data_IF_490628710777
#
_entry.id   IF_490628710777
#
_cell.length_a   1.000
_cell.length_b   1.000
_cell.length_c   1.000
_cell.angle_alpha   90.00
_cell.angle_beta   90.00
_cell.angle_gamma   90.00
#
_symmetry.space_group_name_H-M   'P 1'
#
loop_
_entity.id
_entity.type
_entity.pdbx_description
1 polymer ?
#
# COMPACT_ATOMS: atom_id res chain seq x y z
N UNK A 1 6.73 22.56 20.15
CA UNK A 1 6.16 21.54 20.25
C UNK A 1 5.08 21.26 21.82
N UNK A 2 4.32 21.06 22.31
CA UNK A 2 3.59 20.50 23.05
C UNK A 2 3.28 18.83 23.55
N UNK A 3 4.11 18.09 24.22
CA UNK A 3 3.53 17.05 24.66
C UNK A 3 2.53 16.99 25.68
N UNK A 4 1.50 16.09 25.90
CA UNK A 4 0.76 15.30 26.75
C UNK A 4 0.43 13.97 26.57
N UNK A 5 0.82 13.10 28.09
CA UNK A 5 0.44 12.14 28.00
C UNK A 5 -1.15 11.66 28.70
N UNK A 6 -2.21 10.70 28.24
CA UNK A 6 -3.28 10.31 28.90
C UNK A 6 -3.85 8.95 28.84
N UNK A 7 -3.94 8.80 30.19
CA UNK A 7 -4.29 7.06 30.46
C UNK A 7 -5.75 6.88 29.61
N UNK A 8 -6.29 5.99 28.96
CA UNK A 8 -7.27 5.81 28.57
C UNK A 8 -7.60 4.18 28.73
N UNK A 9 -7.67 3.65 30.40
CA UNK A 9 -8.32 2.42 31.05
C UNK A 9 -6.61 2.04 31.08
N UNK A 10 -6.06 0.54 30.62
CA UNK A 10 -4.67 0.36 30.84
C UNK A 10 -3.89 0.36 29.76
N UNK A 11 -4.52 1.61 28.67
CA UNK A 11 -3.65 2.53 27.30
C UNK A 11 -3.01 3.90 27.61
N UNK A 12 -1.58 3.98 27.55
CA UNK A 12 -1.27 5.20 27.38
C UNK A 12 -1.41 6.06 25.90
N UNK A 13 -1.96 7.09 26.02
CA UNK A 13 -1.32 8.04 25.10
C UNK A 13 -0.93 9.17 24.95
N UNK A 14 0.27 9.39 23.67
CA UNK A 14 0.97 10.13 23.96
C UNK A 14 0.46 11.80 22.25
N UNK A 15 0.02 12.23 23.14
CA UNK A 15 -0.32 13.70 22.40
C UNK A 15 0.41 14.77 21.63
N UNK A 16 0.99 14.80 20.46
CA UNK A 16 1.62 15.92 20.30
C UNK A 16 0.94 16.92 19.58
N UNK A 17 1.58 18.47 20.02
CA UNK A 17 0.64 19.84 19.50
C UNK A 17 1.96 19.86 18.77
N UNK A 18 1.66 20.65 17.77
CA UNK A 18 2.21 21.66 16.65
C UNK A 18 1.44 23.32 16.55
N UNK A 19 2.37 24.35 17.31
CA UNK A 19 2.17 25.56 17.23
C UNK A 19 1.57 26.46 15.50
N UNK A 20 1.73 25.77 14.80
CA UNK A 20 2.16 26.62 13.35
C UNK A 20 0.94 25.27 12.51
N UNK A 21 1.88 24.86 12.45
CA UNK A 21 0.69 23.27 11.48
C UNK A 21 1.79 21.93 11.70
N UNK A 22 1.00 20.83 11.37
CA UNK A 22 1.14 19.49 10.85
C UNK A 22 1.50 19.09 9.51
N UNK A 23 2.34 18.71 9.13
CA UNK A 23 2.48 18.25 7.86
C UNK A 23 2.55 16.51 7.75
N UNK A 24 2.17 16.26 7.04
CA UNK A 24 1.54 14.79 6.64
C UNK A 24 2.69 13.94 5.59
N UNK A 25 3.40 13.29 5.96
CA UNK A 25 4.32 12.83 4.68
C UNK A 25 4.62 11.34 4.81
N UNK A 26 3.66 11.00 5.26
CA UNK A 26 3.16 9.04 5.17
C UNK A 26 3.38 8.16 4.11
N UNK A 27 3.62 9.04 3.10
CA UNK A 27 3.79 8.60 1.70
C UNK A 27 1.93 8.24 0.90
N UNK A 28 2.05 7.88 -0.44
CA UNK A 28 0.64 7.43 -0.81
C UNK A 28 -0.47 6.58 -0.08
N UNK A 29 0.44 5.65 0.50
CA UNK A 29 -0.96 4.28 1.06
C UNK A 29 -1.49 5.28 3.27
N UNK A 30 -0.03 5.71 3.77
CA UNK A 30 -0.47 5.88 5.42
C UNK A 30 -1.03 7.30 4.97
N UNK A 31 -0.81 8.27 4.41
CA UNK A 31 -1.56 9.79 4.80
C UNK A 31 -2.73 9.55 4.62
N UNK A 32 -3.73 9.18 3.09
CA UNK A 32 -5.23 8.83 3.15
C UNK A 32 -5.45 7.90 4.13
N UNK A 33 -4.73 7.43 4.68
CA UNK A 33 -5.33 6.22 5.88
C UNK A 33 -5.64 6.70 7.40
N UNK A 34 -4.86 7.68 7.45
CA UNK A 34 -4.44 9.13 8.65
C UNK A 34 -5.58 9.88 8.38
N UNK A 35 -6.15 10.56 7.29
CA UNK A 35 -7.05 11.42 7.01
C UNK A 35 -8.24 11.08 7.68
N UNK A 36 -8.19 9.57 6.84
CA UNK A 36 -9.53 8.86 6.71
C UNK A 36 -10.40 8.66 8.72
N UNK A 37 -9.04 7.95 9.28
CA UNK A 37 -8.82 8.44 10.64
C UNK A 37 -9.43 8.93 11.45
N UNK A 38 -9.17 10.13 10.81
CA UNK A 38 -9.46 11.54 11.50
C UNK A 38 -10.01 12.49 11.11
N UNK A 39 -11.28 11.56 10.30
CA UNK A 39 -12.26 11.90 9.78
C UNK A 39 -12.66 13.02 8.55
N UNK A 40 -11.51 12.66 8.07
CA UNK A 40 -11.17 13.69 6.79
C UNK A 40 -11.70 12.60 5.34
N UNK A 41 -12.56 12.83 4.51
CA UNK A 41 -12.90 11.99 3.66
C UNK A 41 -14.09 11.87 2.80
N UNK A 42 -14.29 10.97 2.14
CA UNK A 42 -15.92 10.64 2.13
C UNK A 42 -16.98 9.81 2.96
N UNK A 43 -18.01 11.14 3.40
CA UNK A 43 -18.69 11.46 4.48
C UNK A 43 -19.82 9.67 4.71
N UNK A 44 -19.80 9.44 3.26
CA UNK A 44 -20.60 7.96 3.35
C UNK A 44 -19.78 7.16 4.08
N UNK A 45 -18.79 6.69 3.71
CA UNK A 45 -17.70 5.48 3.78
C UNK A 45 -17.59 5.77 5.48
N UNK A 46 -17.19 7.25 5.58
CA UNK A 46 -16.75 7.56 7.18
C UNK A 46 -17.98 7.12 8.09
N UNK A 47 -19.20 7.18 7.78
CA UNK A 47 -20.44 6.51 8.49
C UNK A 47 -20.39 5.29 8.74
N UNK A 48 -20.24 4.60 6.88
CA UNK A 48 -20.22 3.33 7.81
C UNK A 48 -19.39 2.72 9.07
N UNK A 49 -18.09 3.55 9.13
CA UNK A 49 -17.10 3.18 10.09
C UNK A 49 -17.52 3.52 11.50
N UNK A 50 -18.53 4.31 11.10
CA UNK A 50 -18.89 5.01 13.28
C UNK A 50 -18.06 6.27 12.97
N UNK A 51 -17.24 6.69 12.12
CA UNK A 51 -15.92 7.54 11.85
C UNK A 51 -17.10 9.28 11.70
N UNK A 52 -16.97 9.97 12.66
CA UNK A 52 -17.52 11.67 12.64
C UNK A 52 -16.73 12.12 11.23
N UNK A 53 -17.61 13.04 10.60
CA UNK A 53 -17.54 13.29 9.25
C UNK A 53 -16.88 14.74 9.60
N UNK A 54 -16.02 14.93 9.88
CA UNK A 54 -15.15 16.32 9.96
C UNK A 54 -14.91 17.22 9.00
N UNK A 55 -14.72 16.48 7.94
CA UNK A 55 -14.68 17.47 6.54
C UNK A 55 -14.96 16.41 5.18
N UNK A 56 -16.09 16.87 4.47
CA UNK A 56 -16.13 16.03 3.03
C UNK A 56 -15.13 16.18 1.72
N UNK A 57 -13.93 15.64 1.81
CA UNK A 57 -12.97 15.61 0.86
C UNK A 57 -13.15 13.91 0.15
N UNK A 58 -14.20 13.67 -0.75
CA UNK A 58 -14.42 12.49 -1.97
C UNK A 58 -13.16 12.28 -2.04
N UNK A 59 -12.14 12.81 -2.79
CA UNK A 59 -10.82 12.63 -3.20
C UNK A 59 -9.42 11.59 -2.37
N UNK A 60 -10.08 11.69 -0.87
CA UNK A 60 -9.10 11.22 0.14
C UNK A 60 -8.78 9.97 -0.11
N UNK A 61 -8.11 9.17 -0.39
CA UNK A 61 -7.92 7.34 -0.80
C UNK A 61 -8.32 6.99 -2.04
N UNK A 62 -8.36 7.99 -3.36
CA UNK A 62 -8.57 7.70 -4.48
C UNK A 62 -7.30 8.28 -5.23
N UNK A 63 -7.36 7.76 -6.83
CA UNK A 63 -6.31 8.03 -7.41
C UNK A 63 -5.00 7.50 -7.52
N UNK A 64 -4.90 6.11 -7.03
CA UNK A 64 -3.86 6.09 -6.11
C UNK A 64 -3.30 5.35 -8.16
N UNK A 65 -2.04 5.89 -7.99
CA UNK A 65 -1.24 5.53 -9.35
C UNK A 65 -0.13 5.16 -8.99
N UNK A 66 0.54 3.73 -9.96
CA UNK A 66 1.41 3.35 -10.12
C UNK A 66 1.81 2.61 -10.97
N UNK A 67 3.00 2.34 -11.17
CA UNK A 67 3.78 2.07 -12.46
C UNK A 67 3.58 0.45 -12.53
N UNK A 68 2.77 -0.34 -13.17
CA UNK A 68 2.84 -1.65 -13.49
C UNK A 68 4.45 -2.39 -13.87
N UNK A 69 4.57 -3.20 -13.13
CA UNK A 69 5.94 -3.74 -13.75
C UNK A 69 5.60 -5.34 -14.51
N UNK A 70 6.51 -5.69 -14.83
CA UNK A 70 6.61 -7.38 -15.59
C UNK A 70 7.88 -7.53 -15.70
N UNK A 71 8.34 -8.60 -14.75
CA UNK A 71 9.45 -9.74 -15.11
C UNK A 71 9.54 -10.31 -16.22
N UNK A 72 10.43 -9.83 -17.26
CA UNK A 72 10.87 -10.84 -17.98
C UNK A 72 11.89 -11.92 -17.34
N UNK A 73 11.44 -13.15 -17.43
CA UNK A 73 12.44 -14.25 -17.50
C UNK A 73 13.05 -14.68 -18.93
N UNK A 74 14.54 -14.65 -18.74
CA UNK A 74 14.88 -15.15 -19.35
C UNK A 74 15.93 -16.72 -18.82
N UNK A 75 15.30 -17.78 -19.17
CA UNK A 75 16.08 -18.87 -18.98
C UNK A 75 17.84 -18.13 -19.11
N UNK A 76 18.99 -19.08 -18.01
CA UNK A 76 20.34 -18.58 -18.72
C UNK A 76 20.73 -19.45 -19.77
N UNK A 77 21.89 -18.75 -20.44
CA UNK A 77 22.22 -19.69 -21.90
C UNK A 77 22.82 -21.12 -21.38
N UNK A 78 22.06 -21.70 -22.07
CA UNK A 78 22.02 -23.50 -21.73
C UNK A 78 23.10 -23.50 -22.81
N UNK A 79 24.46 -24.35 -22.33
CA UNK A 79 24.91 -24.65 -22.82
C UNK A 79 24.74 -26.12 -22.81
N UNK A 80 24.97 -26.76 -24.19
CA UNK A 80 24.84 -28.03 -24.73
C UNK A 80 24.72 -29.34 -23.70
N UNK A 81 25.46 -28.89 -22.28
CA UNK A 81 25.85 -30.04 -21.60
C UNK A 81 25.06 -29.99 -20.49
N UNK A 82 24.12 -28.38 -20.19
CA UNK A 82 23.42 -28.31 -19.07
C UNK A 82 21.97 -28.90 -19.20
N UNK A 83 21.82 -29.90 -18.58
CA UNK A 83 20.32 -30.86 -18.58
C UNK A 83 19.68 -30.11 -17.40
N UNK A 84 18.54 -29.26 -17.74
CA UNK A 84 17.78 -29.10 -16.78
C UNK A 84 16.75 -29.89 -15.99
N UNK A 85 16.12 -29.43 -14.92
CA UNK A 85 15.52 -30.90 -14.66
C UNK A 85 13.81 -30.52 -15.09
N UNK A 86 13.28 -31.28 -15.37
CA UNK A 86 12.18 -31.58 -16.39
C UNK A 86 10.92 -30.63 -15.54
N UNK A 87 11.55 -29.94 -14.44
CA UNK A 87 10.27 -28.99 -13.92
C UNK A 87 10.20 -27.24 -14.33
N UNK A 88 11.77 -27.44 -14.73
CA UNK A 88 12.17 -26.03 -15.26
C UNK A 88 11.60 -25.60 -16.69
N UNK A 89 11.01 -27.33 -17.46
CA UNK A 89 11.12 -26.92 -18.26
C UNK A 89 9.00 -26.69 -19.13
N UNK A 90 8.44 -27.88 -17.66
CA UNK A 90 7.25 -27.87 -17.47
C UNK A 90 6.14 -26.82 -17.59
N UNK A 91 6.87 -25.84 -17.25
CA UNK A 91 5.86 -24.28 -16.52
C UNK A 91 5.53 -23.44 -17.97
N UNK A 92 6.94 -23.22 -18.70
CA UNK A 92 7.00 -22.18 -19.66
C UNK A 92 7.61 -22.66 -20.62
N UNK A 93 8.04 -23.90 -21.07
CA UNK A 93 9.25 -24.17 -21.93
C UNK A 93 8.65 -25.16 -23.08
N UNK A 94 7.11 -25.28 -22.66
CA UNK A 94 6.62 -26.45 -23.46
C UNK A 94 5.85 -25.38 -24.29
N UNK A 95 5.54 -24.36 -24.08
CA UNK A 95 4.09 -23.50 -25.01
C UNK A 95 5.04 -22.94 -25.99
N UNK A 96 6.71 -23.12 -25.97
CA UNK A 96 7.78 -22.02 -27.21
C UNK A 96 8.04 -23.28 -27.96
N UNK A 97 7.79 -24.44 -28.06
CA UNK A 97 8.52 -25.36 -28.44
C UNK A 97 7.41 -26.51 -29.46
N UNK A 98 6.31 -25.78 -29.96
CA UNK A 98 5.01 -26.36 -30.39
C UNK A 98 4.49 -25.47 -31.86
N UNK A 99 5.88 -24.78 -32.53
CA UNK A 99 5.22 -24.36 -33.06
C UNK A 99 6.10 -24.27 -34.59
N UNK A 100 6.69 -25.72 -35.07
CA UNK A 100 7.36 -26.04 -36.63
C UNK A 100 7.93 -27.19 -36.50
#
# INVERSE_FOLDING_TARGET
MRMNTYNMGNKEYNYYYATKEIILSGGAFDTPKLLLLSGIGPCDGLKYFNITCLSHVPGVGKNLEDHSFTSLWSPPSLDQNTQLPSYVLGGWGVAAYEEN
#
